data_IF_511133318055
#
_entry.id   IF_511133318055
#
_cell.length_a   1.000
_cell.length_b   1.000
_cell.length_c   1.000
_cell.angle_alpha   90.00
_cell.angle_beta   90.00
_cell.angle_gamma   90.00
#
_symmetry.space_group_name_H-M   'P 1'
#
loop_
_entity.id
_entity.type
_entity.pdbx_description
1 polymer ?
#
# COMPACT_ATOMS: atom_id res chain seq x y z
N UNK A 1 -31.87 -30.20 27.82
CA UNK A 1 -30.22 -30.27 27.25
C UNK A 1 -30.09 -29.61 25.58
N UNK A 2 -30.92 -30.11 24.68
CA UNK A 2 -30.35 -29.86 23.03
C UNK A 2 -31.17 -28.42 22.71
N UNK A 3 -31.76 -27.78 23.66
CA UNK A 3 -32.40 -26.51 23.32
C UNK A 3 -31.96 -25.40 23.55
N UNK A 4 -30.53 -25.57 24.65
CA UNK A 4 -29.69 -24.72 25.38
C UNK A 4 -28.55 -24.94 24.32
N UNK A 5 -28.62 -25.97 24.05
CA UNK A 5 -26.97 -25.99 23.45
C UNK A 5 -27.13 -25.25 21.99
N UNK A 6 -28.22 -25.62 20.89
CA UNK A 6 -28.58 -24.68 20.22
C UNK A 6 -28.67 -23.11 20.00
N UNK A 7 -29.08 -22.78 21.48
CA UNK A 7 -28.95 -21.02 21.54
C UNK A 7 -27.73 -20.74 21.69
N UNK A 8 -26.54 -21.23 22.53
CA UNK A 8 -24.91 -20.78 22.62
C UNK A 8 -24.27 -21.45 21.35
N UNK A 9 -24.72 -22.09 20.17
CA UNK A 9 -24.03 -21.54 19.26
C UNK A 9 -24.73 -20.92 17.83
N UNK A 10 -25.59 -19.94 18.03
CA UNK A 10 -26.50 -19.02 18.16
C UNK A 10 -25.27 -17.52 17.68
N UNK A 11 -25.49 -17.69 19.35
CA UNK A 11 -24.52 -16.26 19.96
C UNK A 11 -23.02 -16.52 19.97
N UNK A 12 -22.44 -17.43 19.13
CA UNK A 12 -21.28 -17.47 19.27
C UNK A 12 -20.88 -17.18 17.89
N UNK A 13 -21.89 -17.56 16.87
CA UNK A 13 -21.60 -16.94 15.34
C UNK A 13 -21.57 -15.80 15.30
N UNK A 14 -22.62 -14.82 16.35
CA UNK A 14 -22.83 -13.67 16.26
C UNK A 14 -21.09 -12.93 16.42
N UNK A 15 -20.83 -13.52 17.28
CA UNK A 15 -19.88 -13.15 17.93
C UNK A 15 -18.38 -13.29 17.39
N UNK A 16 -18.24 -13.31 16.07
CA UNK A 16 -17.19 -12.96 15.18
C UNK A 16 -17.05 -11.78 15.00
N UNK A 17 -15.59 -11.35 14.73
CA UNK A 17 -15.79 -10.04 14.26
C UNK A 17 -15.58 -10.31 12.95
N UNK A 18 -16.46 -9.24 12.19
CA UNK A 18 -16.55 -9.33 10.98
C UNK A 18 -15.02 -8.08 10.34
N UNK A 19 -13.93 -8.82 9.84
CA UNK A 19 -12.85 -7.83 9.35
C UNK A 19 -14.29 -7.43 8.30
N UNK A 20 -14.37 -6.04 8.61
CA UNK A 20 -15.60 -4.89 7.66
C UNK A 20 -14.22 -4.30 7.20
N UNK A 21 -13.86 -4.74 5.82
CA UNK A 21 -12.84 -3.75 4.82
C UNK A 21 -13.64 -2.14 4.84
N UNK A 22 -13.48 -1.53 5.88
CA UNK A 22 -14.21 -0.28 6.10
C UNK A 22 -13.22 0.86 4.99
N UNK A 23 -13.97 1.77 4.36
CA UNK A 23 -13.17 2.86 3.59
C UNK A 23 -11.98 3.60 4.40
N UNK A 24 -11.01 3.53 4.69
CA UNK A 24 -9.89 4.68 5.42
C UNK A 24 -10.74 5.69 6.03
N UNK A 25 -10.91 6.80 4.77
CA UNK A 25 -11.92 8.41 5.32
C UNK A 25 -12.51 8.69 3.79
N UNK A 26 -13.74 9.14 4.02
CA UNK A 26 -14.43 9.28 3.26
C UNK A 26 -14.28 10.65 2.12
N UNK A 27 -13.13 11.51 2.35
CA UNK A 27 -12.79 12.39 1.27
C UNK A 27 -11.85 11.95 0.16
N UNK A 28 -11.35 10.33 0.55
CA UNK A 28 -10.89 9.85 -1.03
C UNK A 28 -12.06 9.18 -1.64
N UNK A 29 -11.99 9.55 -2.99
CA UNK A 29 -13.05 8.92 -3.75
C UNK A 29 -12.68 7.41 -4.24
N UNK A 30 -11.37 7.65 -4.29
CA UNK A 30 -10.86 6.16 -4.96
C UNK A 30 -10.04 5.08 -4.57
N UNK A 31 -10.20 3.84 -4.39
CA UNK A 31 -8.85 3.20 -4.40
C UNK A 31 -8.51 2.28 -5.55
N UNK A 32 -7.17 1.92 -5.54
CA UNK A 32 -6.31 0.49 -6.30
C UNK A 32 -5.72 -0.08 -5.20
N UNK A 33 -6.32 -1.48 -5.47
CA UNK A 33 -5.33 -2.94 -4.61
C UNK A 33 -4.00 -2.85 -5.03
N UNK A 34 -3.60 -2.77 -4.37
CA UNK A 34 -1.94 -3.53 -4.51
C UNK A 34 -1.68 -5.25 -3.93
N UNK A 35 -1.44 -5.71 -4.92
CA UNK A 35 -1.34 -7.42 -3.95
C UNK A 35 0.30 -7.91 -4.36
N UNK A 36 0.46 -8.08 -2.76
CA UNK A 36 1.93 -8.65 -2.54
C UNK A 36 1.95 -10.03 -2.78
N UNK A 37 2.47 -10.65 -3.79
CA UNK A 37 2.14 -12.35 -3.87
C UNK A 37 3.83 -13.03 -3.81
N UNK A 38 3.91 -13.43 -2.77
CA UNK A 38 4.79 -14.58 -2.80
C UNK A 38 5.00 -15.69 -2.24
N UNK A 39 3.73 -16.31 -3.23
CA UNK A 39 3.08 -17.75 -3.54
C UNK A 39 3.69 -17.77 -4.12
N UNK A 40 3.99 -18.91 -5.53
CA UNK A 40 4.56 -19.71 -6.29
C UNK A 40 4.03 -19.31 -7.55
N UNK A 41 2.47 -18.40 -8.03
CA UNK A 41 1.81 -17.92 -8.66
C UNK A 41 2.43 -16.59 -8.43
N UNK A 42 2.89 -15.99 -7.50
CA UNK A 42 3.83 -14.47 -8.26
C UNK A 42 5.46 -15.08 -7.73
N UNK A 43 6.07 -14.06 -6.50
CA UNK A 43 7.40 -13.94 -6.15
C UNK A 43 8.03 -15.11 -6.01
N UNK A 44 7.32 -16.25 -5.86
CA UNK A 44 7.89 -18.04 -5.30
C UNK A 44 8.42 -17.19 -4.21
N UNK A 45 8.29 -16.83 -3.48
CA UNK A 45 9.41 -16.41 -1.77
C UNK A 45 8.73 -16.97 -0.23
N UNK A 46 9.61 -18.05 0.30
CA UNK A 46 8.95 -19.10 1.14
C UNK A 46 9.61 -18.64 2.83
N UNK A 47 10.49 -17.35 2.59
CA UNK A 47 10.92 -16.52 3.76
C UNK A 47 10.27 -15.46 4.16
N UNK A 48 10.60 -15.54 5.23
CA UNK A 48 9.56 -13.79 5.77
C UNK A 48 10.48 -13.31 5.31
N UNK A 49 10.42 -12.04 4.83
CA UNK A 49 11.27 -10.63 4.25
C UNK A 49 10.97 -9.51 5.70
N UNK A 50 9.97 -9.61 6.54
CA UNK A 50 10.14 -8.52 7.31
C UNK A 50 9.77 -7.06 6.82
N UNK A 51 10.29 -5.83 7.06
CA UNK A 51 10.24 -4.58 6.30
C UNK A 51 11.15 -4.46 4.73
N UNK A 52 10.21 -4.08 4.24
CA UNK A 52 10.67 -4.00 2.89
C UNK A 52 10.36 -2.25 2.39
N UNK A 53 11.19 -1.57 1.40
CA UNK A 53 10.66 -0.31 1.03
C UNK A 53 10.11 -1.15 -0.43
N UNK A 54 9.07 -1.48 -0.89
CA UNK A 54 8.47 -1.40 -1.94
C UNK A 54 8.26 -0.75 -3.71
N UNK A 55 8.79 -1.17 -4.25
CA UNK A 55 8.74 -0.37 -5.75
C UNK A 55 7.06 -0.66 -6.04
N UNK A 56 6.39 0.35 -6.38
CA UNK A 56 4.96 0.30 -6.88
C UNK A 56 5.31 0.90 -8.16
N UNK A 57 5.38 0.89 -9.22
CA UNK A 57 4.93 1.28 -10.75
C UNK A 57 3.66 1.29 -11.25
N UNK A 58 3.25 2.13 -11.24
CA UNK A 58 2.19 2.78 -11.84
C UNK A 58 1.88 2.93 -13.68
N UNK A 59 1.61 2.36 -14.27
CA UNK A 59 1.47 2.83 -15.80
C UNK A 59 0.06 2.69 -16.54
N UNK A 60 -0.27 3.46 -17.20
CA UNK A 60 -1.27 3.34 -18.07
C UNK A 60 -2.14 1.75 -18.33
N UNK A 61 -0.99 0.50 -18.69
CA UNK A 61 -1.65 -1.00 -18.28
C UNK A 61 -2.26 -1.24 -17.43
N UNK A 62 -1.59 -0.60 -15.99
CA UNK A 62 -2.39 -0.89 -14.91
C UNK A 62 -3.06 -0.12 -13.99
N UNK A 63 -3.03 1.47 -14.16
CA UNK A 63 -3.77 2.46 -13.56
C UNK A 63 -4.22 3.26 -14.56
N UNK A 64 -5.06 3.97 -14.06
CA UNK A 64 -5.67 5.31 -15.02
C UNK A 64 -5.60 6.35 -14.17
N UNK A 65 -4.76 7.30 -14.93
CA UNK A 65 -4.15 8.45 -14.01
C UNK A 65 -5.58 9.55 -14.42
N UNK A 66 -6.47 9.06 -13.83
CA UNK A 66 -7.84 9.70 -14.14
C UNK A 66 -8.45 9.74 -12.13
N UNK A 67 -8.51 11.18 -11.98
CA UNK A 67 -9.13 11.82 -10.51
C UNK A 67 -7.84 11.83 -9.31
N UNK A 68 -6.47 11.58 -9.49
CA UNK A 68 -5.88 11.87 -9.12
C UNK A 68 -4.59 13.44 -9.35
N UNK A 69 -4.39 13.97 -7.92
CA UNK A 69 -3.71 15.36 -8.49
C UNK A 69 -2.60 15.08 -9.41
N UNK A 70 -2.24 16.39 -10.09
CA UNK A 70 -1.35 16.25 -11.33
C UNK A 70 0.26 15.76 -10.52
N UNK A 71 0.62 16.08 -9.45
CA UNK A 71 1.87 15.93 -8.62
C UNK A 71 2.07 14.70 -7.78
N UNK A 72 0.78 13.99 -7.57
CA UNK A 72 0.27 12.74 -6.84
C UNK A 72 0.26 13.27 -4.98
N UNK A 73 0.25 14.28 -4.79
CA UNK A 73 0.02 14.69 -3.69
C UNK A 73 -1.46 14.40 -2.68
N UNK A 74 -2.22 13.93 -3.30
CA UNK A 74 -3.26 13.34 -3.30
C UNK A 74 -3.04 11.53 -3.43
N UNK A 75 -1.85 11.50 -2.82
CA UNK A 75 -1.70 9.61 -2.63
C UNK A 75 -1.52 9.40 -1.18
N UNK A 76 -2.36 8.29 -0.86
CA UNK A 76 -2.14 7.25 -0.05
C UNK A 76 -2.52 5.78 0.22
N UNK A 77 -1.04 5.64 0.79
CA UNK A 77 -0.82 3.64 0.88
C UNK A 77 -1.19 3.67 2.90
N UNK A 78 -2.39 2.51 2.46
CA UNK A 78 -2.80 1.84 3.91
C UNK A 78 -3.06 0.18 3.55
N UNK A 79 -2.05 0.14 4.69
CA UNK A 79 -2.81 -1.52 4.80
C UNK A 79 -3.97 -2.35 4.68
N UNK A 80 -3.79 -3.70 4.84
CA UNK A 80 -5.31 -4.22 4.35
C UNK A 80 -5.99 -4.12 5.58
N UNK A 81 -5.16 -3.47 6.78
CA UNK A 81 -6.48 -3.06 8.21
C UNK A 81 -7.46 -2.42 7.87
N UNK A 82 -7.21 -1.39 6.79
CA UNK A 82 -7.82 -0.52 6.17
C UNK A 82 -7.71 0.64 7.01
N UNK A 83 -6.88 1.02 8.31
CA UNK A 83 -6.40 1.75 9.31
C UNK A 83 -5.19 2.48 8.89
N UNK A 84 -3.94 1.77 8.76
CA UNK A 84 -2.32 2.06 8.86
C UNK A 84 -2.13 2.40 7.86
N UNK A 85 -1.57 3.58 7.85
CA UNK A 85 -1.48 4.64 7.19
C UNK A 85 0.58 4.07 6.63
N UNK A 86 0.90 3.75 5.29
CA UNK A 86 2.49 3.53 4.96
C UNK A 86 2.76 4.79 4.90
N UNK A 87 4.10 4.66 5.17
CA UNK A 87 5.38 6.25 4.63
C UNK A 87 5.54 5.68 3.03
N UNK A 88 5.59 6.35 2.59
CA UNK A 88 5.48 6.52 0.80
C UNK A 88 6.52 7.81 0.10
N UNK A 89 7.82 7.75 -0.96
CA UNK A 89 8.33 8.25 -1.74
C UNK A 89 7.99 8.31 -3.06
N UNK A 90 7.56 9.74 -3.52
CA UNK A 90 7.21 9.29 -4.81
C UNK A 90 8.88 9.85 -5.65
N UNK A 91 9.34 8.82 -6.25
CA UNK A 91 10.48 8.39 -7.28
C UNK A 91 9.96 9.88 -8.42
N UNK A 92 9.13 9.18 -9.15
CA UNK A 92 8.41 9.85 -10.68
C UNK A 92 7.22 9.82 -10.56
N UNK A 93 6.38 11.03 -10.93
CA UNK A 93 4.82 11.05 -10.85
C UNK A 93 4.53 11.89 -12.40
N UNK A 94 4.19 11.38 -13.32
CA UNK A 94 3.86 12.13 -14.74
C UNK A 94 2.29 11.25 -15.29
N UNK A 95 1.34 12.03 -14.54
CA UNK A 95 0.09 11.18 -15.20
C UNK A 95 -0.05 11.57 -17.11
N UNK A 96 0.47 12.76 -17.03
CA UNK A 96 0.55 13.23 -18.72
C UNK A 96 1.40 11.91 -19.53
N UNK A 97 2.30 11.16 -18.95
CA UNK A 97 3.29 10.16 -19.86
C UNK A 97 2.49 8.95 -19.09
N UNK A 98 1.22 9.20 -18.70
CA UNK A 98 0.81 7.64 -18.04
C UNK A 98 1.64 6.62 -16.85
N UNK A 99 2.41 7.09 -16.34
CA UNK A 99 3.92 7.02 -15.59
C UNK A 99 3.79 7.29 -13.99
N UNK A 100 4.01 6.26 -13.25
CA UNK A 100 4.45 7.07 -11.55
C UNK A 100 5.64 5.74 -11.20
N UNK A 101 6.29 6.31 -10.53
CA UNK A 101 7.21 5.48 -9.39
C UNK A 101 7.21 5.83 -7.94
N UNK A 102 6.81 4.79 -7.08
CA UNK A 102 6.94 5.31 -5.89
C UNK A 102 7.56 4.28 -5.37
N UNK A 103 8.01 4.47 -4.32
CA UNK A 103 8.44 3.70 -2.99
C UNK A 103 7.39 3.46 -1.84
N UNK A 104 7.23 2.15 -0.79
CA UNK A 104 6.21 2.26 -0.20
C UNK A 104 6.42 1.50 1.04
N UNK A 105 6.94 2.10 2.44
CA UNK A 105 7.94 1.22 3.28
C UNK A 105 6.61 0.53 3.87
N UNK A 106 6.81 -1.10 3.63
CA UNK A 106 5.61 -1.86 4.30
C UNK A 106 6.16 -2.50 5.30
N UNK A 107 5.67 -2.87 6.28
CA UNK A 107 6.48 -2.84 7.70
C UNK A 107 6.68 -4.52 7.91
N UNK A 108 5.93 -5.53 7.01
CA UNK A 108 6.08 -7.27 7.54
C UNK A 108 5.54 -7.73 5.82
N UNK A 109 6.12 -8.17 5.21
CA UNK A 109 6.05 -8.79 3.83
C UNK A 109 6.55 -10.17 4.04
N UNK A 110 5.43 -11.46 4.59
CA UNK A 110 5.93 -12.64 4.81
C UNK A 110 5.91 -13.40 3.97
N UNK A 111 6.65 -14.50 3.27
CA UNK A 111 6.54 -15.81 2.76
C UNK A 111 5.35 -16.44 2.08
N UNK A 112 5.48 -16.94 0.88
CA UNK A 112 4.15 -17.93 0.54
C UNK A 112 2.68 -17.87 1.12
N UNK A 113 3.06 -16.48 0.93
CA UNK A 113 1.03 -15.51 0.91
C UNK A 113 0.71 -14.43 0.33
N UNK A 114 -0.49 -14.45 0.00
CA UNK A 114 -0.47 -13.12 -0.34
C UNK A 114 -1.30 -11.79 0.21
N UNK A 115 -0.75 -10.76 0.20
CA UNK A 115 -1.05 -9.51 1.28
C UNK A 115 -1.21 -8.15 0.51
N UNK A 116 -2.43 -7.60 0.91
CA UNK A 116 -2.51 -6.15 0.31
C UNK A 116 -2.50 -5.05 0.89
N UNK A 117 -2.58 -4.46 0.01
CA UNK A 117 -2.08 -2.82 0.42
C UNK A 117 -3.12 -1.97 -0.57
N UNK A 118 -3.36 -1.00 -0.11
CA UNK A 118 -4.67 0.04 -0.53
C UNK A 118 -3.78 1.45 -1.00
N UNK A 119 -3.76 1.83 -2.02
CA UNK A 119 -3.28 2.91 -2.85
C UNK A 119 -5.06 3.78 -2.93
N UNK A 120 -4.74 5.10 -2.00
CA UNK A 120 -6.07 5.84 -2.29
C UNK A 120 -5.75 7.08 -3.03
N UNK A 121 -6.54 7.48 -3.88
CA UNK A 121 -6.80 8.76 -4.39
C UNK A 121 -7.80 9.64 -4.40
N UNK A 122 -7.92 10.60 -5.10
CA UNK A 122 -8.83 11.42 -5.73
C UNK A 122 -9.44 12.75 -4.17
N UNK A 123 -8.60 13.21 -3.61
CA UNK A 123 -8.76 13.93 -2.40
C UNK A 123 -7.97 15.14 -2.81
N UNK A 124 -8.58 16.21 -3.44
CA UNK A 124 -8.15 17.02 -3.96
C UNK A 124 -7.43 18.08 -2.58
N UNK A 125 -8.26 18.31 -1.43
CA UNK A 125 -7.61 18.78 -0.55
C UNK A 125 -6.65 18.19 0.55
N UNK A 126 -6.14 17.07 -0.12
CA UNK A 126 -5.07 16.58 0.44
C UNK A 126 -3.64 16.91 0.34
N UNK A 127 -3.09 17.44 1.53
CA UNK A 127 -1.66 17.65 1.42
C UNK A 127 -0.76 16.79 1.26
N UNK A 128 0.28 16.91 0.64
CA UNK A 128 1.94 15.85 0.23
C UNK A 128 1.87 15.26 1.46
N UNK A 129 2.11 14.14 1.63
CA UNK A 129 2.62 13.37 2.44
C UNK A 129 3.72 12.28 2.16
N UNK A 130 3.94 12.61 0.94
CA UNK A 130 5.46 11.56 0.27
C UNK A 130 6.71 12.21 0.83
N UNK A 131 7.54 11.15 1.39
CA UNK A 131 8.50 11.54 2.43
C UNK A 131 9.76 11.25 2.10
N UNK A 132 11.09 10.89 1.13
CA UNK A 132 11.66 9.64 1.25
C UNK A 132 12.24 9.45 2.60
N UNK A 133 13.02 10.89 3.57
CA UNK A 133 13.79 10.27 4.83
C UNK A 133 13.07 9.26 5.72
N UNK A 134 11.67 9.08 5.50
CA UNK A 134 10.85 8.19 6.61
C UNK A 134 10.46 6.62 5.82
N UNK A 135 10.43 6.63 4.37
CA UNK A 135 10.36 5.76 3.87
C UNK A 135 11.50 4.93 3.56
N UNK A 136 12.51 5.04 3.90
CA UNK A 136 13.87 4.35 4.23
C UNK A 136 14.18 4.88 5.73
N UNK A 137 13.97 3.80 6.25
CA UNK A 137 14.07 3.63 7.90
C UNK A 137 15.41 3.89 8.33
N UNK A 138 15.93 4.46 9.13
CA UNK A 138 17.26 4.41 9.68
C UNK A 138 18.65 2.71 9.52
N UNK A 139 17.59 1.83 9.06
CA UNK A 139 18.19 0.82 8.85
C UNK A 139 19.20 0.87 7.84
N UNK A 140 18.55 1.48 7.23
CA UNK A 140 19.78 1.96 5.56
C UNK A 140 20.28 2.49 5.65
N UNK A 141 21.65 2.47 5.40
CA UNK A 141 22.99 3.47 5.18
C UNK A 141 22.82 4.31 4.32
N UNK A 142 22.44 3.36 3.20
CA UNK A 142 22.63 4.13 1.74
C UNK A 142 21.44 3.66 0.71
N UNK A 143 21.05 4.32 -0.04
CA UNK A 143 19.99 4.35 -0.87
C UNK A 143 20.37 4.92 -1.81
N UNK A 144 20.67 3.98 -3.24
CA UNK A 144 20.54 4.86 -4.29
C UNK A 144 19.92 4.03 -5.66
N UNK A 145 19.39 4.91 -6.21
CA UNK A 145 18.45 4.75 -7.65
C UNK A 145 19.47 4.96 -8.70
N UNK A 146 19.60 3.83 -9.72
CA UNK A 146 20.11 3.53 -10.64
C UNK A 146 19.86 4.18 -11.96
N UNK A 147 18.82 4.98 -11.69
CA UNK A 147 17.85 5.04 -13.11
C UNK A 147 18.57 5.80 -14.44
N UNK A 148 19.56 5.93 -14.46
CA UNK A 148 20.22 7.08 -15.25
C UNK A 148 19.80 8.33 -16.05
N UNK A 149 19.68 8.90 -15.18
CA UNK A 149 19.62 10.79 -15.17
C UNK A 149 20.83 11.17 -13.82
N UNK A 150 21.67 11.89 -14.09
CA UNK A 150 22.70 12.67 -13.70
C UNK A 150 21.63 13.70 -13.13
N UNK A 151 21.27 13.74 -12.38
CA UNK A 151 21.09 15.38 -11.44
C UNK A 151 20.10 15.13 -10.13
N UNK A 152 20.46 15.43 -8.66
CA UNK A 152 21.63 15.94 -8.55
C UNK A 152 21.36 15.34 -6.63
N UNK A 153 22.77 15.87 -5.66
CA UNK A 153 23.43 15.25 -5.28
C UNK A 153 22.42 14.61 -3.61
N UNK A 154 22.92 13.99 -3.04
CA UNK A 154 22.69 13.44 -1.45
C UNK A 154 23.26 14.49 -0.37
N UNK A 155 21.94 14.72 0.54
CA UNK A 155 22.47 14.87 1.82
C UNK A 155 23.39 13.69 2.69
#
# INVERSE_FOLDING_TARGET
MQRLFMLLLTVMVSALPAVANAWWQADWKFRKQISIDTTPAGAAINDNIGRVPLLVRLHTGNFVFDGVAENGSDVRFVSSDDKTVLNHQIESFDPLLGMAVIWVDVPAVSGGQRQDIWMYYGNEKAPSTANGQVTFDPNYTLVYHFNGAADAPPP
#
